data_IF_175557524061
#
_entry.id   IF_175557524061
#
_cell.length_a   1.000
_cell.length_b   1.000
_cell.length_c   1.000
_cell.angle_alpha   90.00
_cell.angle_beta   90.00
_cell.angle_gamma   90.00
#
_symmetry.space_group_name_H-M   'P 1'
#
loop_
_entity.id
_entity.type
_entity.pdbx_description
1 polymer ?
#
# COMPACT_ATOMS: atom_id res chain seq x y z
N UNK A 1 -1.21 -8.67 0.88
CA UNK A 1 -2.16 -8.81 -0.02
C UNK A 1 -1.33 -9.14 -1.52
N UNK A 2 -1.54 -9.93 -2.01
CA UNK A 2 -0.63 -10.54 -3.45
C UNK A 2 -0.93 -9.70 -4.54
N UNK A 3 0.02 -8.97 -4.97
CA UNK A 3 0.06 -8.10 -6.71
C UNK A 3 1.17 -8.57 -7.33
N UNK A 4 0.48 -8.28 -8.63
CA UNK A 4 1.10 -8.60 -9.90
C UNK A 4 2.24 -7.21 -9.97
N UNK A 5 3.70 -7.13 -10.01
CA UNK A 5 4.49 -5.73 -10.43
C UNK A 5 4.07 -5.57 -11.58
N UNK A 6 3.82 -4.17 -11.68
CA UNK A 6 3.16 -3.51 -12.73
C UNK A 6 3.54 -1.65 -13.32
N UNK A 7 4.06 -1.06 -14.52
CA UNK A 7 4.53 -0.20 -14.52
C UNK A 7 3.60 1.07 -13.60
N UNK A 8 4.16 1.89 -12.98
CA UNK A 8 3.33 3.50 -12.38
C UNK A 8 2.26 3.53 -13.36
N UNK A 9 2.51 3.95 -14.43
CA UNK A 9 1.05 4.60 -15.11
C UNK A 9 0.28 3.50 -16.16
N UNK A 10 0.75 2.29 -16.13
CA UNK A 10 -0.08 1.46 -16.78
C UNK A 10 -0.86 0.05 -15.61
N UNK A 11 -1.70 -0.41 -16.28
CA UNK A 11 -1.76 -1.90 -15.75
C UNK A 11 -3.07 -2.56 -16.87
N UNK A 12 -1.78 -4.14 -17.25
CA UNK A 12 -1.96 -5.17 -17.83
C UNK A 12 -2.80 -5.93 -17.28
N UNK A 13 -3.94 -7.01 -18.00
CA UNK A 13 -4.82 -7.72 -17.70
C UNK A 13 -4.00 -9.09 -18.31
N UNK A 14 -3.57 -9.85 -17.30
CA UNK A 14 -2.73 -11.23 -17.54
C UNK A 14 -3.62 -12.43 -18.31
N UNK A 15 -5.12 -11.79 -17.81
CA UNK A 15 -5.85 -13.14 -18.26
C UNK A 15 -6.93 -12.56 -19.85
N UNK A 16 -5.88 -11.65 -20.37
CA UNK A 16 -6.52 -10.88 -21.70
C UNK A 16 -5.66 -11.11 -22.60
N UNK A 17 -6.50 -12.41 -23.28
CA UNK A 17 -5.41 -12.72 -24.01
C UNK A 17 -5.87 -12.40 -25.98
N UNK A 18 -6.61 -11.18 -25.62
CA UNK A 18 -7.28 -10.85 -26.80
C UNK A 18 -6.30 -9.36 -27.16
N UNK A 19 -5.21 -8.91 -26.12
CA UNK A 19 -4.65 -7.76 -25.67
C UNK A 19 -5.68 -6.31 -25.75
N UNK A 20 -6.76 -6.61 -25.34
CA UNK A 20 -7.71 -5.61 -25.04
C UNK A 20 -7.48 -4.44 -24.06
N UNK A 21 -6.54 -3.35 -24.44
CA UNK A 21 -5.25 -2.42 -23.72
C UNK A 21 -6.12 -2.29 -22.48
N UNK A 22 -7.55 -2.25 -22.04
CA UNK A 22 -8.01 -1.17 -20.92
C UNK A 22 -9.15 -2.01 -19.84
N UNK A 23 -8.53 -2.93 -19.69
CA UNK A 23 -9.37 -3.54 -18.35
C UNK A 23 -8.25 -3.36 -17.15
N UNK A 24 -9.74 -2.14 -16.71
CA UNK A 24 -9.34 -1.27 -15.46
C UNK A 24 -8.83 -1.94 -13.90
N UNK A 25 -8.65 -3.17 -13.81
CA UNK A 25 -8.65 -4.54 -12.97
C UNK A 25 -7.48 -4.69 -12.37
N UNK A 26 -6.91 -4.25 -11.02
CA UNK A 26 -5.70 -4.21 -10.68
C UNK A 26 -5.93 -5.15 -10.10
N UNK A 27 -5.19 -6.50 -10.31
CA UNK A 27 -5.18 -7.74 -9.70
C UNK A 27 -4.14 -7.96 -8.01
N UNK A 28 -5.10 -7.62 -7.30
CA UNK A 28 -5.15 -7.95 -6.07
C UNK A 28 -5.93 -9.05 -5.07
N UNK A 29 -5.12 -10.41 -4.76
CA UNK A 29 -5.81 -10.86 -3.61
C UNK A 29 -5.44 -11.01 -1.90
N UNK A 30 -6.39 -10.84 -1.56
CA UNK A 30 -6.04 -10.72 0.12
C UNK A 30 -6.00 -12.49 -0.09
N UNK A 31 -5.02 -13.11 0.28
CA UNK A 31 -4.52 -14.37 0.50
C UNK A 31 -4.27 -14.90 1.80
N UNK A 32 -3.83 -14.34 2.58
CA UNK A 32 -3.61 -14.67 3.97
C UNK A 32 -4.02 -13.09 4.55
N UNK A 33 -4.56 -13.19 6.09
CA UNK A 33 -5.20 -12.84 6.98
C UNK A 33 -4.23 -12.82 8.32
N UNK A 34 -3.67 -11.77 9.26
CA UNK A 34 -3.26 -11.69 10.57
C UNK A 34 -1.79 -12.66 10.70
N UNK A 35 -1.12 -12.48 10.01
CA UNK A 35 0.36 -13.25 10.04
C UNK A 35 1.08 -11.97 10.84
N UNK A 36 2.27 -12.38 11.59
CA UNK A 36 3.02 -11.91 12.17
C UNK A 36 3.25 -10.57 11.50
N UNK A 37 3.57 -8.86 11.49
CA UNK A 37 4.34 -8.09 11.03
C UNK A 37 5.77 -8.25 11.18
N UNK A 38 6.47 -9.05 11.72
CA UNK A 38 7.83 -9.06 11.86
C UNK A 38 8.30 -10.50 10.69
N UNK A 39 7.25 -11.10 10.50
CA UNK A 39 7.34 -11.79 9.30
C UNK A 39 7.50 -11.51 7.95
N UNK A 40 6.48 -10.44 7.53
CA UNK A 40 6.90 -9.81 6.44
C UNK A 40 7.80 -8.74 6.34
N UNK A 41 7.83 -8.19 7.32
CA UNK A 41 9.26 -7.33 7.32
C UNK A 41 10.66 -8.09 7.29
N UNK A 42 10.82 -9.12 7.82
CA UNK A 42 11.46 -10.21 7.50
C UNK A 42 11.91 -10.49 6.02
N UNK A 43 10.32 -10.93 5.62
CA UNK A 43 10.11 -11.20 4.20
C UNK A 43 10.90 -9.92 3.27
N UNK A 44 10.13 -9.02 3.27
CA UNK A 44 10.65 -7.91 2.40
C UNK A 44 11.75 -7.54 3.02
N UNK A 45 12.74 -7.34 3.69
CA UNK A 45 14.43 -7.33 3.83
C UNK A 45 14.82 -8.43 2.97
N UNK A 46 14.72 -9.51 2.94
CA UNK A 46 15.18 -10.73 2.23
C UNK A 46 15.14 -10.19 0.68
N UNK A 47 14.04 -9.86 0.22
CA UNK A 47 13.19 -9.31 -0.66
C UNK A 47 14.04 -8.21 -1.43
N UNK A 48 14.28 -7.46 -0.87
CA UNK A 48 14.93 -5.80 -1.05
C UNK A 48 16.46 -6.55 -1.42
N UNK A 49 17.31 -7.15 -0.58
CA UNK A 49 19.03 -7.93 -0.69
C UNK A 49 19.14 -8.60 -2.03
N UNK A 50 17.76 -9.72 -1.97
CA UNK A 50 17.72 -10.05 -3.59
C UNK A 50 17.72 -9.27 -4.58
N UNK A 51 16.89 -8.14 -4.49
CA UNK A 51 16.58 -7.83 -5.64
C UNK A 51 17.89 -6.37 -5.93
N UNK A 52 18.63 -6.44 -5.03
CA UNK A 52 19.97 -5.52 -4.91
C UNK A 52 21.03 -6.08 -5.52
N UNK A 53 20.86 -7.34 -6.09
CA UNK A 53 21.69 -7.96 -6.49
C UNK A 53 21.21 -7.86 -8.32
N UNK A 54 20.50 -6.77 -8.52
CA UNK A 54 20.58 -5.75 -9.63
C UNK A 54 19.56 -5.69 -10.77
N UNK A 55 19.15 -7.26 -10.80
CA UNK A 55 18.78 -7.67 -12.10
C UNK A 55 17.02 -7.93 -12.51
N UNK A 56 16.92 -8.29 -10.81
CA UNK A 56 15.31 -9.06 -10.82
C UNK A 56 14.17 -7.86 -10.64
N UNK A 57 14.22 -6.82 -10.17
CA UNK A 57 12.73 -5.97 -10.07
C UNK A 57 12.87 -5.40 -11.76
N UNK A 58 13.97 -4.97 -11.86
CA UNK A 58 13.78 -3.94 -13.46
C UNK A 58 13.34 -5.10 -14.58
N UNK A 59 13.71 -6.39 -14.86
CA UNK A 59 13.35 -7.25 -15.49
C UNK A 59 11.98 -7.72 -15.48
N UNK A 60 11.48 -7.76 -14.14
CA UNK A 60 10.13 -8.02 -13.75
C UNK A 60 8.93 -7.02 -13.89
N UNK A 61 9.28 -6.28 -13.96
CA UNK A 61 8.51 -4.61 -14.35
C UNK A 61 7.77 -5.49 -15.73
N UNK A 62 6.12 -5.41 -16.38
CA UNK A 62 5.92 -5.56 -17.43
C UNK A 62 6.74 -4.69 -18.46
N UNK A 63 6.92 -5.52 -19.46
CA UNK A 63 7.36 -4.58 -20.66
C UNK A 63 6.68 -3.37 -21.07
N UNK A 64 6.64 -2.36 -21.44
CA UNK A 64 5.90 -1.05 -21.91
C UNK A 64 6.38 -1.57 -23.72
N UNK A 65 5.58 -1.01 -24.00
CA UNK A 65 5.69 -1.14 -25.84
C UNK A 65 5.82 -2.47 -26.25
N UNK A 66 4.60 -3.53 -26.32
CA UNK A 66 4.73 -4.78 -27.02
C UNK A 66 6.12 -5.34 -27.52
N UNK A 67 7.53 -5.71 -26.56
CA UNK A 67 8.10 -6.33 -26.30
C UNK A 67 7.62 -7.90 -25.00
N UNK A 68 7.98 -8.99 -25.67
CA UNK A 68 7.27 -10.24 -25.03
C UNK A 68 7.14 -10.37 -23.25
N UNK A 69 5.93 -10.70 -23.05
CA UNK A 69 5.81 -10.88 -21.54
C UNK A 69 6.79 -11.68 -20.77
N UNK A 70 7.59 -10.69 -19.64
CA UNK A 70 8.20 -12.34 -18.90
C UNK A 70 7.54 -12.95 -17.75
N UNK A 71 7.00 -13.90 -18.13
CA UNK A 71 6.41 -15.14 -17.68
C UNK A 71 7.12 -15.02 -16.41
N UNK A 72 7.79 -15.04 -15.97
CA UNK A 72 8.76 -14.99 -14.21
C UNK A 72 8.21 -13.61 -13.46
N UNK A 73 7.02 -12.80 -13.25
CA UNK A 73 7.40 -11.87 -13.31
C UNK A 73 6.89 -12.20 -11.71
N UNK A 74 7.46 -12.47 -10.36
CA UNK A 74 7.05 -12.99 -9.33
C UNK A 74 5.99 -11.61 -8.92
N UNK A 75 5.02 -12.92 -7.73
CA UNK A 75 3.96 -11.95 -7.28
C UNK A 75 4.89 -10.80 -6.09
N UNK A 76 4.55 -9.48 -5.72
CA UNK A 76 4.70 -9.05 -4.59
C UNK A 76 3.45 -8.98 -3.90
N UNK A 77 4.22 -8.73 -2.52
CA UNK A 77 3.44 -8.29 -1.42
C UNK A 77 3.54 -7.26 -0.79
N UNK A 78 2.22 -7.01 -0.20
CA UNK A 78 1.82 -5.67 0.53
C UNK A 78 1.06 -6.03 1.28
N UNK A 79 1.24 -5.34 2.68
CA UNK A 79 1.09 -5.11 3.65
C UNK A 79 0.26 -4.02 3.86
N UNK A 80 -1.02 -4.12 4.41
CA UNK A 80 -2.18 -2.85 4.45
C UNK A 80 -2.87 -3.60 5.28
N UNK A 81 -3.52 -2.16 5.62
CA UNK A 81 -4.45 -1.60 6.58
C UNK A 81 -3.93 -2.53 7.96
N UNK A 82 -2.72 -2.26 8.66
CA UNK A 82 -2.63 -2.82 9.60
C UNK A 82 -2.54 -1.42 10.89
N UNK A 83 -3.52 -2.43 11.49
CA UNK A 83 -3.67 -1.32 12.89
C UNK A 83 -2.21 -0.96 13.65
N UNK A 84 -1.97 0.45 13.91
CA UNK A 84 -1.01 0.54 14.45
C UNK A 84 -1.21 -0.08 16.37
N UNK A 85 -2.09 0.23 16.97
CA UNK A 85 -2.93 0.38 18.21
C UNK A 85 -2.33 -1.54 18.79
N UNK A 86 -2.44 -2.17 17.46
CA UNK A 86 -2.56 -3.20 17.68
C UNK A 86 -0.90 -4.35 18.02
N UNK A 87 -0.16 -3.64 17.31
CA UNK A 87 1.45 -4.12 16.82
C UNK A 87 2.01 -4.08 18.33
N UNK A 88 2.85 -4.91 18.58
CA UNK A 88 4.00 -5.39 19.36
C UNK A 88 5.18 -4.24 18.52
N UNK A 89 5.09 -2.80 19.23
CA UNK A 89 6.93 -1.91 18.93
C UNK A 89 7.93 -2.28 19.74
N UNK A 90 9.11 -2.52 19.43
CA UNK A 90 9.89 -2.97 20.61
C UNK A 90 10.67 -1.55 20.77
N UNK A 91 10.47 -0.50 20.11
CA UNK A 91 11.14 0.72 19.91
C UNK A 91 9.91 2.00 19.96
N UNK A 92 10.22 3.23 20.45
CA UNK A 92 9.73 4.11 20.44
C UNK A 92 7.64 4.39 19.79
N UNK A 93 6.66 3.58 20.96
CA UNK A 93 5.65 3.28 19.98
C UNK A 93 5.32 4.87 19.01
N UNK A 94 5.38 3.99 17.66
CA UNK A 94 4.89 4.97 16.91
C UNK A 94 3.95 5.88 16.83
N UNK A 95 3.08 5.62 17.78
CA UNK A 95 1.86 6.68 18.36
C UNK A 95 2.19 7.78 19.11
N UNK A 96 3.01 7.65 19.86
CA UNK A 96 3.68 8.60 20.60
C UNK A 96 4.21 9.79 19.52
N UNK A 97 4.89 9.14 17.92
CA UNK A 97 5.22 10.38 17.49
C UNK A 97 3.96 10.98 16.26
N UNK A 98 3.31 9.89 16.14
CA UNK A 98 1.93 10.84 15.71
C UNK A 98 0.96 11.59 16.17
N UNK A 99 1.34 11.23 17.70
CA UNK A 99 0.42 11.93 18.86
C UNK A 99 1.53 13.58 19.16
N UNK A 100 2.25 13.57 18.24
CA UNK A 100 3.60 15.11 17.80
C UNK A 100 2.68 15.89 16.50
N UNK A 101 1.76 15.18 15.89
CA UNK A 101 1.07 15.72 14.83
C UNK A 101 0.38 16.89 15.02
N UNK A 102 -0.31 18.11 14.28
CA UNK A 102 -1.33 19.01 14.50
C UNK A 102 -2.39 18.56 14.55
N UNK A 103 -3.42 18.98 15.92
CA UNK A 103 -4.58 18.27 16.16
C UNK A 103 -5.12 18.23 14.76
N UNK A 104 -4.96 18.98 13.60
CA UNK A 104 -5.59 18.68 12.14
C UNK A 104 -5.56 17.57 12.09
N UNK A 105 -3.88 17.31 11.46
CA UNK A 105 -3.80 15.85 11.17
C UNK A 105 -3.52 14.54 11.86
N UNK A 106 -4.24 14.40 12.97
CA UNK A 106 -4.21 13.60 14.68
C UNK A 106 -5.63 13.00 14.06
N UNK A 107 -5.57 11.73 14.18
CA UNK A 107 -6.79 10.65 14.03
C UNK A 107 -8.00 11.00 14.74
N UNK A 108 -7.56 11.49 16.30
CA UNK A 108 -8.19 12.00 17.32
C UNK A 108 -8.04 13.57 17.78
N UNK A 109 -7.42 13.97 16.69
CA UNK A 109 -7.18 15.74 16.85
C UNK A 109 -9.10 16.80 17.35
N UNK A 110 -8.64 17.64 18.21
CA UNK A 110 -9.96 18.30 18.30
C UNK A 110 -10.59 19.19 17.45
N UNK A 111 -11.62 18.83 17.65
CA UNK A 111 -12.57 19.38 16.34
C UNK A 111 -12.98 17.72 15.12
N UNK A 112 -12.60 16.95 15.44
CA UNK A 112 -12.78 16.09 14.25
C UNK A 112 -13.90 15.67 14.59
N UNK A 113 -14.87 15.42 13.43
CA UNK A 113 -16.22 14.83 13.48
C UNK A 113 -16.15 13.12 13.85
N UNK A 114 -14.77 12.45 13.39
CA UNK A 114 -14.78 11.52 13.66
C UNK A 114 -14.85 10.82 15.22
N UNK A 115 -14.63 11.79 16.30
CA UNK A 115 -14.80 11.68 17.72
C UNK A 115 -15.79 11.65 18.47
N UNK A 116 -17.36 11.98 17.38
CA UNK A 116 -18.58 11.84 17.95
C UNK A 116 -19.61 10.72 17.65
N UNK A 117 -17.92 9.73 17.11
CA UNK A 117 -18.75 8.05 16.77
C UNK A 117 -18.95 7.55 17.66
N UNK A 118 -18.38 8.24 19.15
CA UNK A 118 -18.74 6.95 19.89
C UNK A 118 -18.08 5.88 20.20
N UNK A 119 -16.58 5.44 19.28
CA UNK A 119 -16.73 4.40 18.78
C UNK A 119 -14.88 4.01 18.25
N UNK A 120 -14.33 3.23 18.17
CA UNK A 120 -12.94 3.38 17.37
C UNK A 120 -13.60 2.65 16.13
N UNK A 121 -12.99 3.83 14.76
CA UNK A 121 -13.74 2.91 13.67
C UNK A 121 -12.13 2.58 12.71
N UNK A 122 -11.98 1.70 12.82
CA UNK A 122 -10.73 1.60 12.49
C UNK A 122 -10.26 2.04 11.12
N UNK A 123 -8.87 2.53 11.20
CA UNK A 123 -8.23 3.27 10.12
C UNK A 123 -9.05 4.57 9.57
N UNK A 124 -10.07 5.22 10.62
CA UNK A 124 -10.53 6.55 10.45
C UNK A 124 -10.26 7.07 10.76
N UNK A 125 -10.39 6.86 12.97
CA UNK A 125 -10.05 7.54 13.79
C UNK A 125 -8.83 6.65 14.87
N UNK A 126 -8.00 5.70 13.82
CA UNK A 126 -7.00 5.29 14.58
C UNK A 126 -6.34 4.48 13.06
N UNK A 127 -4.71 5.21 13.73
CA UNK A 127 -4.13 4.61 12.49
C UNK A 127 -3.72 2.96 11.81
N UNK A 128 -3.27 3.42 10.79
CA UNK A 128 -3.33 2.27 9.93
C UNK A 128 -1.66 2.50 9.07
N UNK A 129 -0.81 1.73 9.76
CA UNK A 129 0.25 1.28 8.26
C UNK A 129 0.42 0.65 7.27
N UNK A 130 0.92 0.94 6.32
CA UNK A 130 0.78 0.18 5.24
C UNK A 130 2.82 0.03 5.32
N UNK A 131 3.12 -1.22 4.69
CA UNK A 131 4.69 -1.80 4.35
C UNK A 131 4.51 -2.32 3.18
N UNK A 132 5.24 -1.44 1.92
CA UNK A 132 4.66 -1.83 0.88
C UNK A 132 6.52 -2.40 -0.04
N UNK A 133 6.05 -3.10 -1.10
CA UNK A 133 7.18 -3.22 -1.61
C UNK A 133 7.32 -2.33 -2.96
N UNK A 134 8.09 -2.11 -4.11
CA UNK A 134 8.37 -1.55 -5.01
C UNK A 134 7.14 -2.39 -6.04
N UNK A 135 6.15 -1.28 -6.43
CA UNK A 135 5.16 -1.79 -7.17
C UNK A 135 3.74 -1.99 -5.97
N UNK A 136 4.02 -1.87 -5.15
CA UNK A 136 2.40 -2.02 -4.41
C UNK A 136 1.60 -0.99 -4.52
N UNK A 137 0.38 -1.40 -4.97
CA UNK A 137 -0.80 -0.57 -5.52
C UNK A 137 -2.02 -0.67 -4.60
N UNK A 138 -2.29 1.10 -3.64
CA UNK A 138 -3.56 0.66 -3.33
C UNK A 138 -4.60 1.25 -4.75
N UNK A 139 -5.55 0.52 -4.82
CA UNK A 139 -6.83 1.00 -5.90
C UNK A 139 -7.05 2.19 -5.87
N UNK A 140 -7.79 3.10 -6.96
CA UNK A 140 -8.48 4.41 -6.72
C UNK A 140 -9.82 3.63 -6.21
N UNK A 141 -10.15 4.80 -4.96
CA UNK A 141 -11.25 4.87 -4.59
C UNK A 141 -11.06 5.89 -3.90
N UNK A 142 -12.49 6.71 -3.72
CA UNK A 142 -12.74 7.37 -2.56
C UNK A 142 -12.90 7.40 -1.18
N UNK A 143 -12.35 7.84 -0.25
CA UNK A 143 -12.36 7.40 0.70
C UNK A 143 -13.84 7.49 1.79
N UNK A 144 -13.59 6.02 2.69
CA UNK A 144 -14.63 5.53 3.53
C UNK A 144 -15.86 7.09 3.95
N UNK A 145 -16.98 6.80 3.61
CA UNK A 145 -17.79 7.92 3.84
C UNK A 145 -17.39 9.68 3.41
N UNK A 146 -16.67 9.70 2.36
CA UNK A 146 -15.80 11.21 1.56
C UNK A 146 -15.09 11.69 2.67
N UNK A 147 -15.08 11.18 3.96
CA UNK A 147 -13.93 11.78 5.07
C UNK A 147 -12.75 12.17 4.27
N UNK A 148 -12.01 13.52 4.77
CA UNK A 148 -10.38 13.91 4.49
C UNK A 148 -9.26 12.70 5.13
N UNK A 149 -8.16 12.21 4.38
CA UNK A 149 -7.09 11.35 4.93
C UNK A 149 -6.12 11.90 4.80
N UNK A 150 -5.20 11.79 6.03
CA UNK A 150 -3.67 11.84 5.91
C UNK A 150 -3.10 10.97 5.54
N UNK A 151 -1.80 10.96 4.73
CA UNK A 151 -0.92 10.01 4.24
C UNK A 151 0.56 10.48 4.55
N UNK A 152 1.18 9.65 5.59
CA UNK A 152 2.73 10.22 5.86
C UNK A 152 3.48 8.85 5.17
N UNK A 153 4.27 9.31 4.41
CA UNK A 153 5.74 8.65 3.64
C UNK A 153 6.60 8.24 4.92
N UNK A 154 6.93 7.96 5.52
CA UNK A 154 7.95 7.07 6.57
C UNK A 154 9.08 6.84 5.56
N UNK A 155 9.24 6.59 4.02
CA UNK A 155 10.55 6.32 3.46
C UNK A 155 11.08 5.16 4.13
N UNK A 156 12.09 4.58 3.27
CA UNK A 156 13.53 5.30 2.46
C UNK A 156 12.59 5.68 0.81
N UNK A 157 12.13 4.52 0.41
CA UNK A 157 11.06 4.79 -0.93
C UNK A 157 10.10 5.75 -1.25
N UNK A 158 9.64 5.96 -2.58
CA UNK A 158 8.77 7.15 -2.69
C UNK A 158 7.84 6.64 -3.08
N UNK A 159 6.42 7.09 -2.80
CA UNK A 159 5.19 6.87 -3.52
C UNK A 159 4.66 7.65 -4.52
N UNK A 160 4.31 7.43 -5.62
CA UNK A 160 3.33 8.20 -6.58
C UNK A 160 1.88 8.10 -6.41
N UNK A 161 1.32 9.31 -6.62
CA UNK A 161 0.00 9.44 -5.85
C UNK A 161 -0.88 10.15 -7.34
N UNK A 162 -1.85 9.69 -7.75
CA UNK A 162 -2.80 10.01 -8.46
C UNK A 162 -4.20 10.39 -7.93
N UNK A 163 -4.30 11.73 -8.18
CA UNK A 163 -6.01 12.31 -7.71
C UNK A 163 -6.95 12.63 -8.67
N UNK A 164 -8.29 12.65 -8.74
CA UNK A 164 -9.31 13.50 -9.46
C UNK A 164 -10.37 13.83 -8.65
N UNK A 165 -10.20 14.92 -8.94
CA UNK A 165 -11.41 16.36 -8.02
C UNK A 165 -12.40 15.47 -8.04
N UNK A 166 -13.34 15.48 -7.23
CA UNK A 166 -15.08 15.41 -6.65
C UNK A 166 -15.70 16.29 -7.85
N UNK A 167 -16.55 15.65 -8.17
CA UNK A 167 -17.44 16.99 -9.32
C UNK A 167 -18.61 17.35 -8.45
#
# INVERSE_FOLDING_TARGET
MHQSPQPTTSNFNRNDKNEHPKKWTIIGNVTEKGFPLKTFVDWLNNGINYAKEETYLHQNQLPINGQPHNTNANLIEFATNIELETQDFTFVEPKNEVDKLPYMLSPNGKGNLLNYAGENIVGLNSDQLYVKAPGSRTSIHPENSTVASFNHNIGRGDCVWYGVPLK
#
